data_IF_729443984243
#
_entry.id   IF_729443984243
#
_cell.length_a   1.000
_cell.length_b   1.000
_cell.length_c   1.000
_cell.angle_alpha   90.00
_cell.angle_beta   90.00
_cell.angle_gamma   90.00
#
_symmetry.space_group_name_H-M   'P 1'
#
loop_
_entity.id
_entity.type
_entity.pdbx_description
1 polymer ?
#
# COMPACT_ATOMS: atom_id res chain seq x y z
N UNK A 1 19.08 31.75 -39.25
CA UNK A 1 18.49 30.32 -39.05
C UNK A 1 17.97 29.75 -38.23
N UNK A 2 16.63 29.72 -37.68
CA UNK A 2 16.31 29.67 -36.24
C UNK A 2 15.63 28.08 -36.17
N UNK A 3 15.68 27.61 -35.04
CA UNK A 3 15.33 26.15 -35.09
C UNK A 3 14.93 26.06 -33.59
N UNK A 4 14.09 26.90 -32.80
CA UNK A 4 14.27 26.15 -31.54
C UNK A 4 13.16 24.90 -31.34
N UNK A 5 13.49 24.12 -31.33
CA UNK A 5 12.87 23.06 -30.61
C UNK A 5 12.43 22.75 -29.01
N UNK A 6 11.42 23.55 -28.31
CA UNK A 6 11.40 23.67 -27.13
C UNK A 6 10.28 21.79 -27.10
N UNK A 7 11.16 21.20 -26.59
CA UNK A 7 10.61 19.49 -26.08
C UNK A 7 10.11 19.37 -25.03
N UNK A 8 8.54 20.40 -24.74
CA UNK A 8 7.97 20.06 -23.77
C UNK A 8 7.68 18.56 -23.32
N UNK A 9 8.43 18.08 -22.42
CA UNK A 9 8.17 16.86 -22.10
C UNK A 9 6.80 17.43 -20.83
N UNK A 10 5.63 16.65 -21.90
CA UNK A 10 4.88 16.35 -21.16
C UNK A 10 4.75 15.45 -20.52
N UNK A 11 4.91 15.25 -18.88
CA UNK A 11 4.55 14.38 -17.95
C UNK A 11 3.41 13.68 -17.74
N UNK A 12 3.34 12.75 -18.19
CA UNK A 12 2.13 12.01 -19.02
C UNK A 12 1.79 11.57 -16.98
N UNK A 13 0.65 11.81 -16.54
CA UNK A 13 0.45 11.05 -14.93
C UNK A 13 -0.41 9.86 -15.62
N UNK A 14 -0.33 9.29 -16.15
CA UNK A 14 -0.97 8.06 -16.72
C UNK A 14 -0.32 6.70 -16.76
N UNK A 15 0.88 6.70 -16.59
CA UNK A 15 2.19 5.49 -16.44
C UNK A 15 1.60 4.63 -15.12
N UNK A 16 0.09 4.38 -14.73
CA UNK A 16 0.39 3.21 -13.43
C UNK A 16 0.90 2.28 -13.75
N UNK A 17 2.35 2.68 -13.12
CA UNK A 17 3.44 1.13 -12.90
C UNK A 17 2.76 0.87 -11.52
N UNK A 18 2.67 -0.76 -11.92
CA UNK A 18 2.03 -1.62 -10.55
C UNK A 18 2.67 -1.97 -9.91
N UNK A 19 2.11 -0.89 -8.80
CA UNK A 19 2.49 -0.81 -7.09
C UNK A 19 2.76 -1.71 -6.90
N UNK A 20 3.55 -2.45 -6.33
CA UNK A 20 4.03 -3.42 -4.93
C UNK A 20 3.48 -2.54 -3.86
N UNK A 21 2.23 -3.65 -2.71
CA UNK A 21 1.26 -3.04 -2.19
C UNK A 21 2.43 -2.55 -0.81
N UNK A 22 2.04 -1.66 0.27
CA UNK A 22 3.07 -1.21 1.41
C UNK A 22 4.38 -0.41 1.43
N UNK A 23 4.33 -0.58 0.08
CA UNK A 23 5.17 0.84 0.07
C UNK A 23 4.78 2.48 0.41
N UNK A 24 5.82 3.07 0.79
CA UNK A 24 5.19 4.06 1.57
C UNK A 24 5.32 5.24 0.14
N UNK A 25 5.12 6.42 0.08
CA UNK A 25 4.90 7.72 -0.53
C UNK A 25 6.20 8.13 0.11
N UNK A 26 7.65 8.26 -0.61
CA UNK A 26 8.79 9.50 -0.13
C UNK A 26 8.32 10.74 -0.13
N UNK A 27 7.47 11.16 -0.87
CA UNK A 27 8.07 12.79 -1.25
C UNK A 27 6.24 13.00 0.56
N UNK A 28 6.15 12.20 0.74
CA UNK A 28 4.64 12.74 1.97
C UNK A 28 5.39 12.12 3.46
N UNK A 29 6.54 10.78 3.37
CA UNK A 29 7.49 10.89 4.30
C UNK A 29 8.04 11.63 4.97
N UNK A 30 8.68 12.15 4.08
CA UNK A 30 9.83 13.37 3.82
C UNK A 30 9.47 15.02 4.43
N UNK A 31 8.18 15.13 4.27
CA UNK A 31 7.36 16.35 4.19
C UNK A 31 6.72 16.17 5.97
N UNK A 32 6.80 14.95 5.98
CA UNK A 32 6.14 14.37 7.50
C UNK A 32 7.30 14.61 8.41
N UNK A 33 8.30 13.78 8.16
CA UNK A 33 9.52 13.76 9.06
C UNK A 33 10.08 15.60 9.04
N UNK A 34 10.00 16.52 8.13
CA UNK A 34 10.82 17.98 8.42
C UNK A 34 9.87 18.44 9.26
N UNK A 35 8.40 18.55 8.70
CA UNK A 35 7.22 19.21 9.88
C UNK A 35 7.52 18.68 11.58
N UNK A 36 8.15 18.01 11.84
CA UNK A 36 8.32 17.12 13.34
C UNK A 36 9.63 17.12 13.47
N UNK A 37 10.85 17.74 12.70
CA UNK A 37 11.93 17.55 12.68
C UNK A 37 12.83 16.25 13.35
N UNK A 38 12.36 14.95 12.59
CA UNK A 38 12.40 13.96 12.63
C UNK A 38 13.57 13.24 11.81
N UNK A 39 14.80 12.55 12.36
CA UNK A 39 15.40 11.90 11.50
C UNK A 39 15.16 10.35 11.34
N UNK A 40 15.78 9.91 10.08
CA UNK A 40 15.80 8.05 9.95
C UNK A 40 16.20 7.88 11.27
N UNK A 41 17.18 8.20 12.02
CA UNK A 41 17.86 7.55 13.41
C UNK A 41 17.17 7.53 14.49
N UNK A 42 15.89 8.77 14.56
CA UNK A 42 15.14 8.53 15.32
C UNK A 42 13.55 7.83 15.69
N UNK A 43 13.26 7.81 13.94
CA UNK A 43 12.04 7.10 13.39
C UNK A 43 12.65 5.67 13.68
N UNK A 44 13.76 5.21 13.54
CA UNK A 44 13.88 3.98 13.70
C UNK A 44 14.35 3.34 15.21
N UNK A 45 14.34 4.35 16.04
CA UNK A 45 14.36 3.80 17.44
C UNK A 45 12.94 3.88 18.05
N UNK A 46 11.97 4.51 17.42
CA UNK A 46 10.83 4.07 17.51
C UNK A 46 10.01 3.36 17.19
N UNK A 47 10.20 2.75 15.81
CA UNK A 47 10.13 1.91 15.16
C UNK A 47 10.46 0.61 15.46
N UNK A 48 11.39 0.36 16.53
CA UNK A 48 12.03 -0.74 16.83
C UNK A 48 12.79 -1.06 15.31
N UNK A 49 13.51 -1.09 14.60
CA UNK A 49 14.71 -1.08 13.03
C UNK A 49 16.00 -0.72 13.11
N UNK A 50 16.64 -0.79 12.53
CA UNK A 50 17.99 0.26 12.08
C UNK A 50 17.42 1.50 11.22
N UNK A 51 18.51 2.27 11.41
CA UNK A 51 18.31 3.53 10.35
C UNK A 51 18.81 3.09 8.90
N UNK A 52 19.16 2.22 8.87
CA UNK A 52 19.08 1.76 7.18
C UNK A 52 18.18 0.99 7.00
N UNK A 53 17.31 0.38 7.98
CA UNK A 53 15.83 -0.23 7.19
C UNK A 53 15.27 1.01 7.02
N UNK A 54 14.85 2.23 7.97
CA UNK A 54 13.94 3.27 7.78
C UNK A 54 14.64 3.83 5.91
N UNK A 55 16.04 4.27 6.00
CA UNK A 55 16.40 4.75 4.65
C UNK A 55 15.79 3.90 3.11
N UNK A 56 15.80 2.62 3.77
CA UNK A 56 15.70 1.09 2.15
C UNK A 56 13.69 1.24 2.27
N UNK A 57 13.07 2.05 3.02
CA UNK A 57 12.21 2.19 3.30
C UNK A 57 11.16 3.92 2.46
N UNK A 58 12.47 5.00 2.93
CA UNK A 58 11.97 6.19 2.41
C UNK A 58 12.85 6.54 0.75
N UNK A 59 13.81 5.10 0.53
CA UNK A 59 14.22 5.37 -1.06
C UNK A 59 13.04 4.32 -1.78
N UNK A 60 12.11 4.08 -1.34
CA UNK A 60 11.62 2.78 -1.95
C UNK A 60 12.36 1.28 -2.19
N UNK A 61 13.24 1.14 -1.64
CA UNK A 61 14.06 -0.08 -2.27
C UNK A 61 13.35 -1.43 -1.46
N UNK A 62 12.48 -1.15 0.08
CA UNK A 62 11.97 -2.75 0.58
C UNK A 62 10.48 -1.57 0.79
N UNK A 63 9.69 -2.30 1.12
CA UNK A 63 8.37 -2.09 1.93
C UNK A 63 8.35 -2.39 3.51
N UNK A 64 7.81 -1.40 4.45
CA UNK A 64 7.87 -2.02 5.85
C UNK A 64 6.51 -2.73 6.10
N UNK A 65 6.54 -4.09 6.60
CA UNK A 65 5.58 -4.58 7.31
C UNK A 65 4.24 -4.39 8.03
N UNK A 66 2.96 -4.40 7.29
CA UNK A 66 1.87 -3.88 7.92
C UNK A 66 1.68 -3.26 9.76
N UNK A 67 2.36 -4.19 10.40
CA UNK A 67 2.52 -3.69 11.72
C UNK A 67 3.83 -2.50 11.78
N UNK A 68 4.94 -2.23 11.33
CA UNK A 68 5.78 -1.14 11.28
C UNK A 68 5.36 -0.18 10.31
N UNK A 69 4.46 -0.02 8.96
CA UNK A 69 3.88 0.37 8.21
C UNK A 69 2.88 1.48 9.22
N UNK A 70 1.79 1.04 10.23
CA UNK A 70 1.33 1.61 10.85
C UNK A 70 2.02 2.14 12.00
N UNK A 71 2.51 1.57 13.05
CA UNK A 71 3.68 2.28 13.72
C UNK A 71 4.50 3.65 12.91
N UNK A 72 5.03 3.38 11.86
CA UNK A 72 5.73 4.64 10.88
C UNK A 72 4.93 5.72 10.68
N UNK A 73 3.43 5.44 10.14
CA UNK A 73 2.45 6.42 10.16
C UNK A 73 2.15 6.80 11.58
N UNK A 74 1.93 6.45 12.60
CA UNK A 74 1.49 7.40 14.23
C UNK A 74 3.04 7.66 14.73
N UNK A 75 4.42 7.37 14.11
CA UNK A 75 5.22 8.49 14.64
C UNK A 75 5.46 9.39 13.68
N UNK A 76 5.38 9.54 12.58
CA UNK A 76 4.94 10.75 11.51
C UNK A 76 3.52 11.54 11.70
N UNK A 77 2.66 11.18 12.41
CA UNK A 77 1.16 11.71 12.90
C UNK A 77 0.54 11.85 11.68
N UNK A 78 0.30 10.41 10.64
CA UNK A 78 -0.11 10.33 9.20
C UNK A 78 -1.26 9.26 9.75
N UNK A 79 -1.96 9.29 8.50
CA UNK A 79 -2.96 8.00 8.23
C UNK A 79 -1.89 6.95 7.71
N UNK A 80 -2.66 6.21 7.73
CA UNK A 80 -1.42 4.87 6.58
C UNK A 80 -1.83 4.69 5.51
N UNK A 81 -3.43 5.56 4.85
CA UNK A 81 -3.50 5.79 3.78
C UNK A 81 -3.02 6.85 2.58
N UNK A 82 -2.58 8.01 4.10
CA UNK A 82 -1.67 9.24 3.51
C UNK A 82 -0.49 8.98 3.49
N UNK A 83 -0.02 8.16 4.05
CA UNK A 83 1.60 7.43 3.92
C UNK A 83 2.03 6.50 2.96
N UNK A 84 0.47 5.52 2.59
CA UNK A 84 1.27 5.27 1.28
C UNK A 84 0.74 5.63 -0.10
N UNK A 85 0.32 6.80 0.04
CA UNK A 85 -0.33 7.50 -1.08
C UNK A 85 -1.12 7.11 -2.01
N UNK A 86 -2.74 6.14 -0.99
CA UNK A 86 -3.14 5.18 -1.99
C UNK A 86 -4.44 5.84 -1.66
N UNK A 87 -5.16 6.97 -2.65
CA UNK A 87 -6.70 7.49 -1.89
C UNK A 87 -7.97 6.30 -1.83
N UNK A 88 -8.54 7.06 -0.87
CA UNK A 88 -9.79 5.96 -0.64
C UNK A 88 -10.53 5.42 -2.01
N UNK A 89 -10.75 4.46 -2.13
CA UNK A 89 -11.21 4.09 -3.31
C UNK A 89 -10.56 3.47 -4.28
N UNK A 90 -9.48 3.26 -4.16
CA UNK A 90 -8.48 3.24 -5.25
C UNK A 90 -7.58 1.88 -4.66
N UNK A 91 -8.13 1.71 -3.63
CA UNK A 91 -6.90 0.23 -2.70
C UNK A 91 -7.15 -0.79 -3.39
N UNK A 92 -6.65 -1.50 -3.59
CA UNK A 92 -6.30 -3.39 -3.79
C UNK A 92 -6.98 -4.09 -2.64
N UNK A 93 -7.13 -4.73 -2.84
CA UNK A 93 -7.40 -5.79 -1.29
C UNK A 93 -6.19 -6.65 -0.97
N UNK A 94 -4.94 -6.45 -0.90
CA UNK A 94 -3.80 -6.39 -0.56
C UNK A 94 -3.10 -4.96 0.27
N UNK A 95 -3.86 -3.35 -0.90
CA UNK A 95 -3.94 -2.60 0.00
C UNK A 95 -4.74 -2.27 1.07
N UNK A 96 -5.84 -2.91 1.48
CA UNK A 96 -6.99 -2.85 2.19
C UNK A 96 -6.09 -3.67 3.54
N UNK A 97 -5.81 -5.09 3.00
CA UNK A 97 -5.21 -6.00 4.32
C UNK A 97 -4.17 -4.83 5.23
N UNK A 98 -3.32 -4.33 3.90
CA UNK A 98 -2.20 -3.84 5.04
C UNK A 98 -2.05 -2.53 6.05
N UNK A 99 -3.39 -1.78 5.12
CA UNK A 99 -3.68 -0.45 5.90
C UNK A 99 -4.66 -1.35 7.22
N UNK A 100 -5.11 -2.22 7.13
CA UNK A 100 -6.04 -2.88 8.07
C UNK A 100 -4.20 -3.25 9.39
N UNK A 101 -3.40 -3.18 8.95
CA UNK A 101 -2.25 -3.73 9.73
C UNK A 101 -2.14 -5.37 9.62
N UNK A 102 -2.39 -6.07 8.63
CA UNK A 102 -2.65 -7.27 8.49
C UNK A 102 -1.52 -8.00 7.95
N UNK A 103 -0.75 -9.56 7.82
CA UNK A 103 -0.23 -10.20 7.39
C UNK A 103 -1.37 -11.11 6.68
N UNK A 104 -0.30 -11.39 5.27
CA UNK A 104 -1.43 -12.72 4.47
C UNK A 104 -1.72 -14.04 5.45
N UNK A 105 -0.87 -14.02 6.56
CA UNK A 105 -1.07 -14.93 7.23
C UNK A 105 -2.03 -14.93 8.18
N UNK A 106 -1.93 -13.50 8.84
CA UNK A 106 -3.01 -13.63 9.54
C UNK A 106 -4.31 -13.32 9.04
N UNK A 107 -4.63 -13.59 7.90
CA UNK A 107 -5.90 -12.99 6.78
C UNK A 107 -6.22 -14.91 6.52
N UNK A 108 -5.27 -15.46 6.06
CA UNK A 108 -5.39 -16.57 5.76
C UNK A 108 -5.95 -17.65 6.96
N UNK A 109 -5.15 -17.22 7.97
CA UNK A 109 -5.70 -18.02 9.53
C UNK A 109 -6.94 -18.17 9.42
N UNK A 110 -7.73 -16.75 9.61
CA UNK A 110 -8.79 -16.26 9.80
C UNK A 110 -10.19 -16.86 9.07
N UNK A 111 -9.60 -16.96 7.43
CA UNK A 111 -10.87 -17.67 6.43
C UNK A 111 -10.86 -18.89 6.46
N UNK A 112 -9.53 -19.15 7.23
CA UNK A 112 -9.54 -21.09 7.62
C UNK A 112 -9.01 -21.61 5.96
N UNK A 113 -8.40 -20.61 4.92
CA UNK A 113 -7.53 -20.85 3.82
C UNK A 113 -5.89 -20.92 4.02
N UNK A 114 -5.44 -21.83 3.15
CA UNK A 114 -3.93 -21.59 2.58
C UNK A 114 -3.88 -20.27 2.31
N UNK A 115 -2.36 -19.53 2.71
CA UNK A 115 -2.18 -18.64 2.25
C UNK A 115 -1.90 -18.08 0.68
N UNK A 116 -1.54 -19.35 -0.21
CA UNK A 116 -1.30 -19.41 -1.53
C UNK A 116 -3.18 -18.94 -2.03
N UNK A 117 -4.50 -19.73 -1.57
CA UNK A 117 -5.04 -19.47 -2.19
C UNK A 117 -5.90 -17.83 -1.55
N UNK A 118 -5.57 -17.31 -0.51
CA UNK A 118 -5.77 -16.29 -0.30
C UNK A 118 -5.14 -14.97 -0.84
N UNK A 119 -4.13 -15.36 -1.51
CA UNK A 119 -3.01 -14.33 -2.28
C UNK A 119 -3.95 -14.62 -3.93
N UNK A 120 -4.32 -15.69 -4.48
CA UNK A 120 -4.91 -15.76 -5.68
C UNK A 120 -6.01 -15.23 -5.35
N UNK A 121 -6.95 -15.03 -4.60
CA UNK A 121 -7.92 -13.84 -4.29
C UNK A 121 -7.44 -12.42 -4.22
N UNK A 122 -6.67 -12.05 -3.52
CA UNK A 122 -5.93 -10.64 -3.46
C UNK A 122 -5.05 -10.22 -4.71
N UNK A 123 -4.99 -11.07 -5.66
CA UNK A 123 -4.52 -10.72 -7.15
C UNK A 123 -5.33 -10.29 -8.01
N UNK A 124 -6.21 -11.13 -7.72
CA UNK A 124 -7.67 -11.13 -8.50
C UNK A 124 -7.54 -12.04 -9.55
N UNK A 125 -6.58 -13.42 -9.10
CA UNK A 125 -6.65 -14.51 -9.96
C UNK A 125 -8.24 -15.61 -9.81
N UNK A 126 -8.66 -15.29 -8.16
CA UNK A 126 -9.81 -16.30 -7.93
C UNK A 126 -10.65 -15.23 -7.84
N UNK A 127 -11.93 -15.26 -7.88
CA UNK A 127 -13.09 -14.81 -6.83
C UNK A 127 -13.34 -14.90 -5.36
N UNK A 128 -13.74 -13.91 -4.40
CA UNK A 128 -14.10 -14.26 -3.57
C UNK A 128 -15.79 -14.69 -3.29
N UNK A 129 -15.85 -15.96 -2.66
CA UNK A 129 -17.05 -16.11 -2.11
C UNK A 129 -17.81 -14.58 -0.95
N UNK A 130 -18.95 -14.83 -1.17
CA UNK A 130 -19.72 -14.17 -0.49
C UNK A 130 -19.14 -14.38 1.00
N UNK A 131 -19.06 -15.46 1.86
CA UNK A 131 -18.65 -15.52 3.01
C UNK A 131 -17.12 -14.84 2.89
N UNK A 132 -16.49 -15.17 2.54
CA UNK A 132 -14.80 -14.33 2.21
C UNK A 132 -14.82 -13.10 1.82
N UNK A 133 -15.65 -12.19 0.90
CA UNK A 133 -16.08 -11.09 1.07
C UNK A 133 -16.47 -10.41 2.42
N UNK A 134 -17.48 -11.08 3.51
CA UNK A 134 -18.46 -10.82 4.28
C UNK A 134 -16.65 -10.66 5.56
N UNK A 135 -15.80 -11.53 5.66
CA UNK A 135 -15.11 -11.82 6.73
C UNK A 135 -14.02 -11.04 6.41
N UNK A 136 -13.57 -10.48 5.25
CA UNK A 136 -12.82 -9.63 4.58
C UNK A 136 -12.85 -8.29 4.92
N UNK A 137 -14.27 -7.84 4.70
CA UNK A 137 -14.94 -6.70 5.14
C UNK A 137 -15.00 -6.39 6.71
N UNK A 138 -15.59 -7.29 7.43
CA UNK A 138 -14.85 -7.65 9.24
C UNK A 138 -13.60 -7.11 9.31
N UNK A 139 -12.19 -7.77 8.67
CA UNK A 139 -10.89 -7.83 8.78
C UNK A 139 -10.46 -6.58 8.57
N UNK A 140 -10.88 -5.95 7.39
CA UNK A 140 -10.42 -4.38 6.91
C UNK A 140 -11.49 -3.43 7.20
N UNK A 141 -12.21 -3.63 7.89
CA UNK A 141 -12.72 -2.33 8.17
C UNK A 141 -14.09 -1.91 6.79
N UNK A 142 -13.89 -2.22 5.80
CA UNK A 142 -14.74 -2.09 4.70
C UNK A 142 -16.01 -3.17 4.69
N UNK A 143 -17.20 -2.41 3.53
CA UNK A 143 -18.08 -2.97 2.82
C UNK A 143 -17.94 -3.90 2.57
N UNK A 144 -18.93 -4.60 2.19
CA UNK A 144 -18.80 -6.09 0.42
C UNK A 144 -18.62 -5.99 -0.62
N UNK A 145 -19.37 -4.16 -0.47
CA UNK A 145 -19.23 -3.67 -2.13
C UNK A 145 -17.80 -2.87 -2.23
N UNK A 146 -17.11 -2.35 -1.04
CA UNK A 146 -15.80 -2.10 -1.73
C UNK A 146 -14.78 -2.84 -1.16
N UNK A 147 -15.14 -4.16 -0.78
CA UNK A 147 -14.07 -5.55 -0.97
C UNK A 147 -13.74 -5.85 -2.23
N UNK A 148 -15.97 -5.95 -2.93
CA UNK A 148 -16.01 -6.16 -4.11
C UNK A 148 -15.11 -5.27 -5.29
N UNK A 149 -15.18 -4.05 -4.79
CA UNK A 149 -14.07 -2.91 -6.00
C UNK A 149 -13.16 -3.20 -5.91
N UNK A 150 -12.41 -3.49 -4.58
CA UNK A 150 -11.10 -3.81 -4.43
C UNK A 150 -10.73 -5.05 -5.15
N UNK A 151 -11.49 -5.72 -5.26
CA UNK A 151 -11.03 -7.18 -5.76
C UNK A 151 -10.84 -6.83 -7.37
N UNK A 152 -12.06 -5.95 -7.51
CA UNK A 152 -12.23 -5.88 -9.45
C UNK A 152 -11.08 -5.23 -10.24
N UNK A 153 -9.94 -4.09 -9.06
CA UNK A 153 -9.14 -3.14 -9.49
C UNK A 153 -7.80 -4.43 -9.32
N UNK A 154 -7.76 -5.26 -8.01
CA UNK A 154 -6.64 -6.21 -8.34
C UNK A 154 -6.73 -7.11 -9.61
N UNK A 155 -8.16 -7.72 -9.81
CA UNK A 155 -8.06 -8.51 -11.66
C UNK A 155 -8.02 -7.51 -12.78
N UNK A 156 -8.13 -6.03 -12.29
CA UNK A 156 -7.98 -5.37 -13.46
C UNK A 156 -6.23 -5.30 -13.77
N UNK A 157 -5.48 -4.92 -12.62
CA UNK A 157 -4.36 -4.78 -12.85
C UNK A 157 -3.47 -5.99 -13.20
N UNK A 158 -4.32 -7.23 -12.56
CA UNK A 158 -3.52 -8.79 -13.21
C UNK A 158 -3.67 -8.77 -14.58
N UNK A 159 -4.52 -8.22 -15.26
CA UNK A 159 -4.90 -8.69 -16.66
C UNK A 159 -4.12 -7.38 -17.46
N UNK A 160 -3.59 -6.39 -16.84
CA UNK A 160 -3.27 -5.28 -17.66
C UNK A 160 -4.31 -4.22 -18.22
N UNK A 161 -5.14 -4.34 -17.63
CA UNK A 161 -6.44 -3.61 -18.07
C UNK A 161 -6.38 -2.29 -16.98
N UNK A 162 -6.00 -0.98 -18.08
CA UNK A 162 -5.67 0.33 -17.95
C UNK A 162 -6.93 0.94 -17.87
#
# INVERSE_FOLDING_TARGET
MNWEHQGDHEHDPGSAVARTPGFISPAVARRAMDRRGLTSTAIAARVDVSAATVRNWLSGRTAPVPRKLTLLATVLDLDVRDLTGIPQGSETLSDLRIHAALTQTDVARELGVGQSTLSDVEIGAAAPSDRVRDILGELYGASPDEITQAWQRSRDTLRGVR
#
